data_IF_180441207564
#
_entry.id   IF_180441207564
#
_cell.length_a   1.000
_cell.length_b   1.000
_cell.length_c   1.000
_cell.angle_alpha   90.00
_cell.angle_beta   90.00
_cell.angle_gamma   90.00
#
_symmetry.space_group_name_H-M   'P 1'
#
loop_
_entity.id
_entity.type
_entity.pdbx_description
1 polymer ?
#
# COMPACT_ATOMS: atom_id res chain seq x y z
N UNK A 1 61.51 28.28 -5.63
CA UNK A 1 60.52 28.03 -6.82
C UNK A 1 59.38 28.31 -6.68
N UNK A 2 58.73 29.63 -7.44
CA UNK A 2 56.95 30.15 -7.58
C UNK A 2 55.96 30.38 -6.46
N UNK A 3 55.51 31.13 -5.58
CA UNK A 3 54.53 31.52 -5.77
C UNK A 3 52.94 30.48 -5.37
N UNK A 4 52.16 31.51 -5.43
CA UNK A 4 51.46 32.30 -5.29
C UNK A 4 50.11 32.32 -4.69
N UNK A 5 49.05 32.77 -3.79
CA UNK A 5 49.34 33.39 -2.75
C UNK A 5 48.34 34.39 -1.51
N UNK A 6 48.61 35.11 -1.04
CA UNK A 6 47.54 35.42 0.32
C UNK A 6 46.51 36.29 -0.24
N UNK A 7 45.05 36.44 -0.19
CA UNK A 7 44.08 37.61 -0.03
C UNK A 7 44.17 37.99 1.19
N UNK A 8 44.60 39.53 1.68
CA UNK A 8 43.90 40.19 2.83
C UNK A 8 42.79 41.04 2.83
N UNK A 9 42.15 41.75 3.90
CA UNK A 9 41.05 42.46 3.80
C UNK A 9 41.27 43.78 3.59
N UNK A 10 40.08 44.84 3.64
CA UNK A 10 39.85 45.90 4.40
C UNK A 10 39.86 46.82 2.68
N UNK A 11 39.17 48.18 2.32
CA UNK A 11 38.65 49.00 2.64
C UNK A 11 37.47 49.35 2.74
N UNK A 12 36.85 50.75 3.28
CA UNK A 12 36.20 51.57 3.53
C UNK A 12 36.00 52.85 3.80
N UNK A 13 34.99 53.35 2.39
CA UNK A 13 34.12 54.82 2.46
C UNK A 13 33.39 54.71 1.01
N UNK A 14 32.40 55.19 0.77
CA UNK A 14 31.39 56.07 1.88
C UNK A 14 30.85 57.57 1.11
N UNK A 15 29.74 57.45 0.62
CA UNK A 15 28.80 58.34 0.43
C UNK A 15 27.22 57.94 0.23
N UNK A 16 26.33 58.60 0.52
CA UNK A 16 25.36 58.56 0.28
C UNK A 16 24.68 58.77 -1.67
N UNK A 17 23.54 58.37 -1.52
CA UNK A 17 22.34 58.10 -2.09
C UNK A 17 21.23 57.17 -2.83
N UNK A 18 19.92 57.29 -2.60
CA UNK A 18 18.91 56.75 -2.82
C UNK A 18 18.62 55.27 -3.26
N UNK A 19 17.78 54.45 -2.33
CA UNK A 19 17.74 53.09 -2.13
C UNK A 19 17.08 52.45 -3.55
N UNK A 20 17.71 51.38 -3.78
CA UNK A 20 17.62 49.91 -4.19
C UNK A 20 17.72 48.84 -3.81
N UNK A 21 17.21 47.73 -3.21
CA UNK A 21 17.12 46.87 -2.43
C UNK A 21 18.44 46.37 -3.15
N UNK A 22 19.25 45.15 -2.23
CA UNK A 22 20.89 44.75 -2.92
C UNK A 22 19.92 43.43 -3.53
N UNK A 23 19.87 43.01 -5.13
CA UNK A 23 19.66 41.74 -5.11
C UNK A 23 20.76 40.42 -4.63
N UNK A 24 19.96 39.34 -3.96
CA UNK A 24 20.69 38.67 -3.33
C UNK A 24 21.72 38.00 -4.64
N UNK A 25 22.47 38.21 -4.52
CA UNK A 25 23.63 37.31 -6.01
C UNK A 25 23.67 35.88 -5.86
N UNK A 26 22.81 35.38 -6.28
CA UNK A 26 23.11 34.15 -6.26
C UNK A 26 24.31 33.14 -6.87
N UNK A 27 24.77 32.61 -6.15
CA UNK A 27 25.81 31.88 -6.35
C UNK A 27 25.96 31.18 -8.07
N UNK A 28 26.83 31.42 -8.67
CA UNK A 28 26.39 31.06 -10.03
C UNK A 28 26.89 29.37 -10.32
N UNK A 29 26.51 28.32 -9.91
CA UNK A 29 26.67 27.25 -10.24
C UNK A 29 25.85 26.93 -11.73
N UNK A 30 26.91 26.48 -12.13
CA UNK A 30 26.67 26.34 -13.70
C UNK A 30 25.99 25.56 -13.90
N UNK A 31 24.75 25.53 -14.91
CA UNK A 31 23.55 24.77 -15.81
C UNK A 31 24.06 23.42 -15.55
N UNK A 32 25.10 22.48 -16.11
CA UNK A 32 25.72 21.29 -16.23
C UNK A 32 25.67 20.79 -14.45
N UNK A 33 25.92 21.53 -13.43
CA UNK A 33 25.97 21.51 -12.24
C UNK A 33 25.04 21.08 -11.50
N UNK A 34 23.87 22.22 -11.83
CA UNK A 34 22.63 22.10 -11.28
C UNK A 34 21.94 20.74 -11.73
N UNK A 35 21.77 20.61 -13.25
CA UNK A 35 21.43 19.64 -14.05
C UNK A 35 21.66 18.45 -13.48
N UNK A 36 22.93 18.09 -13.61
CA UNK A 36 23.55 16.62 -12.94
C UNK A 36 22.70 16.89 -11.55
N UNK A 37 22.97 17.03 -10.74
CA UNK A 37 22.75 17.24 -9.34
C UNK A 37 21.10 16.95 -9.11
N UNK A 38 20.47 17.57 -9.86
CA UNK A 38 19.18 17.02 -10.11
C UNK A 38 18.69 15.52 -10.40
N UNK A 39 19.50 14.92 -11.51
CA UNK A 39 18.90 13.83 -12.24
C UNK A 39 19.74 12.51 -11.19
N UNK A 40 20.81 12.78 -10.82
CA UNK A 40 21.26 12.00 -9.74
C UNK A 40 20.28 12.10 -8.39
N UNK A 41 19.92 13.11 -7.70
CA UNK A 41 18.70 13.29 -6.68
C UNK A 41 17.65 12.51 -6.97
N UNK A 42 17.25 12.08 -8.68
CA UNK A 42 15.82 11.78 -8.80
C UNK A 42 15.78 10.27 -8.92
N UNK A 43 17.27 9.70 -9.37
CA UNK A 43 18.03 8.51 -9.41
C UNK A 43 18.01 7.91 -8.02
N UNK A 44 18.32 8.33 -6.98
CA UNK A 44 18.35 8.06 -5.62
C UNK A 44 17.02 7.95 -5.18
N UNK A 45 15.90 8.90 -5.43
CA UNK A 45 14.29 8.82 -5.13
C UNK A 45 13.87 7.72 -5.46
N UNK A 46 14.47 7.65 -7.00
CA UNK A 46 13.32 6.07 -7.47
C UNK A 46 14.09 4.52 -6.97
N UNK A 47 15.45 4.70 -6.66
CA UNK A 47 16.14 3.60 -5.83
C UNK A 47 15.58 3.52 -4.55
N UNK A 48 15.61 4.54 -3.96
CA UNK A 48 14.74 4.42 -2.64
C UNK A 48 13.44 4.42 -2.59
N UNK A 49 12.46 4.76 -3.69
CA UNK A 49 10.88 3.91 -3.85
C UNK A 49 10.94 2.45 -4.08
N UNK A 50 11.76 1.71 -4.72
CA UNK A 50 12.17 0.45 -5.27
C UNK A 50 12.17 -0.61 -3.55
N UNK A 51 13.16 0.25 -3.04
CA UNK A 51 13.49 -0.39 -1.64
C UNK A 51 12.29 -0.21 -0.61
N UNK A 52 11.47 0.91 -0.46
CA UNK A 52 10.41 0.77 0.31
C UNK A 52 9.59 -0.06 -0.10
N UNK A 53 8.72 0.03 -1.29
CA UNK A 53 7.87 -0.59 -2.03
C UNK A 53 8.30 -2.59 -2.12
N UNK A 54 9.31 -2.92 -1.95
CA UNK A 54 10.25 -4.04 -1.57
C UNK A 54 9.93 -4.28 0.15
N UNK A 55 10.07 -3.41 1.05
CA UNK A 55 9.61 -4.12 2.27
C UNK A 55 8.49 -3.51 3.03
N UNK A 56 7.22 -3.24 1.81
CA UNK A 56 6.03 -3.14 2.00
C UNK A 56 5.54 -4.54 1.54
N UNK A 57 6.25 -5.27 0.76
CA UNK A 57 6.32 -6.96 0.16
C UNK A 57 6.00 -7.97 1.32
N UNK A 58 7.11 -7.46 1.65
CA UNK A 58 7.79 -7.78 3.12
C UNK A 58 7.14 -7.76 4.25
N UNK A 59 6.54 -7.08 4.78
CA UNK A 59 5.91 -6.65 6.07
C UNK A 59 4.31 -7.13 5.85
N UNK A 60 4.16 -7.47 4.32
CA UNK A 60 2.86 -7.90 4.62
C UNK A 60 3.05 -9.66 4.30
N UNK A 61 3.75 -9.70 3.99
CA UNK A 61 3.99 -11.19 4.00
C UNK A 61 4.07 -11.94 5.76
N UNK A 62 5.01 -11.33 6.45
CA UNK A 62 5.24 -11.37 7.93
C UNK A 62 3.69 -11.23 8.76
N UNK A 63 2.81 -10.48 7.94
CA UNK A 63 1.88 -10.27 8.66
C UNK A 63 0.44 -11.29 8.51
N UNK A 64 0.60 -12.11 7.52
CA UNK A 64 -0.34 -13.10 7.00
C UNK A 64 0.75 -14.42 7.61
N UNK A 65 2.07 -14.32 8.58
CA UNK A 65 2.90 -15.08 8.53
C UNK A 65 2.40 -15.39 10.62
N UNK A 66 2.53 -13.90 10.64
CA UNK A 66 2.12 -13.82 12.35
C UNK A 66 0.65 -14.30 12.53
N UNK A 67 -0.61 -13.97 11.45
CA UNK A 67 -2.13 -14.23 11.71
C UNK A 67 -1.38 -16.00 11.27
N UNK A 68 -1.16 -16.51 10.94
CA UNK A 68 -1.17 -18.28 10.45
C UNK A 68 -0.47 -18.68 11.90
N UNK A 69 0.35 -17.96 12.38
CA UNK A 69 0.93 -18.51 13.32
C UNK A 69 0.34 -18.41 14.57
N UNK A 70 -0.79 -17.57 14.92
CA UNK A 70 -1.59 -16.99 16.11
C UNK A 70 -2.92 -18.05 15.77
N UNK A 71 -2.92 -18.51 14.55
CA UNK A 71 -4.20 -19.54 14.19
C UNK A 71 -3.66 -20.98 14.77
N UNK A 72 -2.50 -21.11 14.50
CA UNK A 72 -1.66 -22.62 15.32
C UNK A 72 -1.74 -22.24 16.97
N UNK A 73 -1.25 -21.40 17.43
CA UNK A 73 -1.31 -21.54 18.88
C UNK A 73 -2.47 -21.05 19.55
N UNK A 74 -4.12 -21.04 18.74
CA UNK A 74 -5.09 -20.94 19.45
C UNK A 74 -5.32 -22.70 19.30
N UNK A 75 -4.88 -22.90 18.17
CA UNK A 75 -5.24 -24.48 18.07
C UNK A 75 -4.65 -25.61 19.12
N UNK A 76 -3.50 -25.42 19.59
CA UNK A 76 -2.50 -26.26 20.27
C UNK A 76 -2.96 -25.87 21.69
N UNK A 77 -3.20 -24.27 22.07
CA UNK A 77 -4.03 -24.18 22.90
C UNK A 77 -5.19 -25.05 23.03
N UNK A 78 -6.35 -25.19 22.34
CA UNK A 78 -7.34 -25.81 22.52
C UNK A 78 -7.03 -27.09 22.82
N UNK A 79 -6.39 -28.23 21.84
CA UNK A 79 -5.64 -29.15 22.00
C UNK A 79 -5.43 -29.49 23.43
N UNK A 80 -4.06 -28.23 23.72
CA UNK A 80 -3.48 -28.60 25.36
C UNK A 80 -5.05 -28.83 26.58
N UNK A 81 -6.00 -27.95 26.14
CA UNK A 81 -7.26 -27.99 26.88
C UNK A 81 -8.11 -29.11 26.99
N UNK A 82 -7.99 -29.68 25.70
CA UNK A 82 -8.40 -30.94 25.46
C UNK A 82 -8.27 -32.24 26.29
N UNK A 83 -7.04 -32.29 25.73
CA UNK A 83 -6.03 -33.64 26.65
C UNK A 83 -6.06 -33.14 28.03
N UNK A 84 -5.81 -31.97 28.41
CA UNK A 84 -6.15 -31.42 30.17
C UNK A 84 -7.52 -32.25 30.34
N UNK A 85 -8.90 -32.17 30.04
CA UNK A 85 -9.63 -32.70 30.59
C UNK A 85 -9.68 -34.19 30.45
N UNK A 86 -9.33 -34.70 29.17
CA UNK A 86 -9.15 -36.18 29.44
C UNK A 86 -8.03 -36.49 30.20
N UNK A 87 -7.18 -36.04 30.55
CA UNK A 87 -6.41 -36.71 31.25
C UNK A 87 -7.15 -36.57 32.98
N UNK A 88 -7.97 -35.77 33.19
CA UNK A 88 -8.83 -35.65 34.42
C UNK A 88 -9.70 -36.77 34.53
N UNK A 89 -10.36 -37.06 33.44
CA UNK A 89 -11.42 -37.38 33.31
C UNK A 89 -10.42 -39.39 33.64
N UNK A 90 -9.51 -39.85 32.91
CA UNK A 90 -8.79 -41.11 33.24
C UNK A 90 -8.51 -41.26 34.69
N UNK A 91 -8.30 -40.33 35.59
CA UNK A 91 -7.48 -40.08 36.79
C UNK A 91 -9.08 -40.48 37.36
N UNK A 92 -10.64 -39.89 37.39
CA UNK A 92 -11.31 -40.15 37.51
C UNK A 92 -11.99 -41.56 37.38
N UNK A 93 -12.18 -42.00 36.48
CA UNK A 93 -12.21 -43.07 35.81
C UNK A 93 -11.14 -44.46 36.80
N UNK A 94 -9.76 -44.12 36.74
CA UNK A 94 -9.28 -45.20 37.21
C UNK A 94 -9.69 -44.94 38.61
N UNK A 95 -9.96 -44.15 39.79
CA UNK A 95 -10.09 -43.88 41.45
C UNK A 95 -12.10 -44.72 41.22
N UNK A 96 -12.67 -44.63 40.14
CA UNK A 96 -13.83 -45.17 40.25
C UNK A 96 -14.06 -46.67 39.87
N UNK A 97 -12.82 -47.22 39.46
CA UNK A 97 -12.46 -48.36 39.06
C UNK A 97 -11.58 -49.27 40.56
N UNK A 98 -10.69 -48.91 40.55
CA UNK A 98 -10.30 -49.17 41.94
C UNK A 98 -11.29 -49.24 43.75
N UNK A 99 -12.31 -47.81 43.50
CA UNK A 99 -13.36 -48.19 44.63
C UNK A 99 -14.37 -49.62 44.25
N UNK A 100 -14.57 -49.59 42.92
CA UNK A 100 -15.40 -50.91 42.80
C UNK A 100 -14.97 -52.45 42.61
N UNK A 101 -13.61 -52.42 42.47
CA UNK A 101 -13.09 -53.79 42.80
C UNK A 101 -12.76 -53.73 43.85
N UNK A 102 -12.71 -52.63 45.12
CA UNK A 102 -12.24 -52.92 46.69
C UNK A 102 -13.87 -53.58 46.96
N UNK A 103 -14.88 -53.13 46.57
CA UNK A 103 -16.12 -53.52 46.86
C UNK A 103 -16.96 -54.78 46.27
N UNK A 104 -15.85 -55.01 45.33
CA UNK A 104 -16.16 -56.58 44.66
C UNK A 104 -15.57 -57.67 45.30
N UNK A 105 -14.33 -57.17 45.77
CA UNK A 105 -13.18 -58.30 46.37
C UNK A 105 -13.97 -59.10 47.30
N UNK A 106 -15.06 -58.86 47.83
CA UNK A 106 -16.16 -60.29 48.54
C UNK A 106 -16.18 -61.35 48.23
N UNK A 107 -16.27 -61.41 47.05
CA UNK A 107 -17.05 -62.65 46.00
C UNK A 107 -16.02 -63.09 44.93
N UNK A 108 -15.73 -64.07 45.02
CA UNK A 108 -15.38 -65.11 43.93
C UNK A 108 -14.11 -64.83 42.84
N UNK A 109 -13.49 -66.06 42.83
CA UNK A 109 -12.34 -65.78 41.86
C UNK A 109 -12.36 -66.07 40.18
N UNK A 110 -12.34 -64.75 39.73
CA UNK A 110 -11.66 -64.68 38.33
C UNK A 110 -10.66 -63.41 37.84
N UNK A 111 -9.65 -63.60 37.50
CA UNK A 111 -9.24 -61.90 37.53
C UNK A 111 -8.93 -61.77 36.18
N UNK A 112 -9.46 -60.38 35.71
CA UNK A 112 -9.17 -59.73 34.12
C UNK A 112 -8.16 -59.01 34.81
N UNK A 113 -7.14 -58.75 33.77
CA UNK A 113 -6.03 -57.63 34.04
C UNK A 113 -6.45 -56.49 34.29
N UNK A 114 -5.70 -55.59 35.04
CA UNK A 114 -5.87 -54.31 35.68
C UNK A 114 -5.64 -53.14 34.63
N UNK A 115 -6.29 -52.62 33.59
CA UNK A 115 -6.00 -52.14 32.78
C UNK A 115 -6.26 -50.43 32.54
N UNK A 116 -6.51 -50.32 34.01
CA UNK A 116 -6.72 -49.26 34.67
C UNK A 116 -5.32 -47.34 34.64
N UNK A 117 -4.19 -48.77 34.97
CA UNK A 117 -3.04 -47.65 35.25
C UNK A 117 -2.24 -47.13 33.96
N UNK A 118 -2.44 -48.14 32.85
CA UNK A 118 -1.56 -47.89 31.48
C UNK A 118 -2.71 -46.57 30.51
N UNK A 119 -4.00 -46.57 30.76
CA UNK A 119 -4.97 -45.17 30.37
C UNK A 119 -4.43 -43.98 30.61
N UNK A 120 -4.29 -43.68 32.17
CA UNK A 120 -3.33 -42.66 32.82
C UNK A 120 -2.06 -42.12 32.55
N UNK A 121 -1.44 -43.17 32.16
CA UNK A 121 -0.18 -43.23 31.76
C UNK A 121 -0.09 -42.56 30.27
N UNK A 122 -0.99 -43.02 29.42
CA UNK A 122 -0.92 -42.28 28.17
C UNK A 122 -1.89 -41.23 28.35
N UNK A 123 -2.85 -41.19 28.87
CA UNK A 123 -3.43 -39.52 28.90
C UNK A 123 -2.09 -38.48 29.60
N UNK A 124 -1.37 -39.12 30.30
CA UNK A 124 -0.25 -38.23 30.67
C UNK A 124 0.80 -37.79 29.71
N UNK A 125 1.22 -38.39 29.06
CA UNK A 125 1.95 -38.68 27.56
C UNK A 125 1.82 -37.59 26.54
N UNK A 126 0.58 -38.06 26.85
CA UNK A 126 -0.58 -37.22 25.71
C UNK A 126 -1.04 -35.94 26.19
N UNK A 127 -0.83 -35.39 27.26
CA UNK A 127 -0.90 -34.21 28.06
C UNK A 127 0.39 -33.41 27.97
N UNK A 128 1.04 -33.77 28.21
CA UNK A 128 2.96 -33.60 27.96
C UNK A 128 3.09 -32.73 26.34
N UNK A 129 2.80 -34.13 25.25
CA UNK A 129 3.03 -33.85 24.05
C UNK A 129 2.45 -32.63 23.78
N UNK A 130 1.52 -32.71 24.31
CA UNK A 130 0.66 -31.25 23.66
C UNK A 130 0.82 -29.91 24.15
N UNK A 131 1.20 -30.23 26.03
CA UNK A 131 2.36 -28.81 26.35
C UNK A 131 3.53 -28.43 25.65
N UNK A 132 4.03 -29.77 24.95
CA UNK A 132 5.26 -29.04 24.33
C UNK A 132 5.08 -28.40 22.74
N UNK A 133 4.02 -28.89 22.03
CA UNK A 133 3.59 -28.21 21.16
C UNK A 133 2.62 -27.04 21.01
N UNK A 134 2.20 -27.03 22.54
CA UNK A 134 1.58 -25.44 22.49
C UNK A 134 2.50 -24.46 22.86
N UNK A 135 3.78 -25.20 24.09
CA UNK A 135 4.87 -24.54 24.08
C UNK A 135 5.70 -23.53 22.65
N UNK A 136 6.30 -24.89 22.07
CA UNK A 136 6.34 -24.43 20.27
C UNK A 136 5.73 -23.76 19.48
N UNK A 137 4.36 -23.51 19.53
CA UNK A 137 3.22 -23.01 18.70
C UNK A 137 3.50 -20.96 19.41
N UNK A 138 3.23 -21.05 20.52
CA UNK A 138 3.66 -20.12 21.76
C UNK A 138 4.98 -19.10 20.42
N UNK A 139 6.12 -19.86 20.64
CA UNK A 139 7.36 -19.86 20.80
C UNK A 139 7.27 -18.67 19.39
N UNK A 140 6.76 -19.72 18.25
CA UNK A 140 6.53 -19.31 16.71
C UNK A 140 5.72 -17.95 16.09
N UNK A 141 4.45 -17.82 17.39
CA UNK A 141 3.55 -16.69 17.09
C UNK A 141 4.37 -15.61 17.91
N UNK A 142 5.61 -15.39 19.02
CA UNK A 142 6.13 -14.46 19.61
C UNK A 142 7.14 -14.17 18.72
N UNK A 143 7.77 -15.08 18.00
CA UNK A 143 8.75 -14.95 17.07
C UNK A 143 8.78 -13.84 15.77
N UNK A 144 7.25 -14.46 14.95
CA UNK A 144 6.20 -13.53 14.19
C UNK A 144 5.79 -12.07 14.32
N UNK A 145 5.72 -12.11 15.22
CA UNK A 145 5.07 -10.72 16.43
C UNK A 145 6.06 -9.99 16.19
N UNK A 146 7.30 -10.47 16.88
CA UNK A 146 8.65 -9.44 16.80
C UNK A 146 8.92 -9.47 15.35
N UNK A 147 9.25 -10.16 14.62
CA UNK A 147 9.63 -10.09 12.86
C UNK A 147 8.62 -9.00 12.58
N UNK A 148 7.78 -9.06 12.27
CA UNK A 148 6.60 -8.12 11.96
C UNK A 148 6.98 -6.68 12.58
N UNK A 149 7.03 -6.09 13.89
CA UNK A 149 7.43 -5.19 14.34
C UNK A 149 8.99 -4.62 14.36
N UNK A 150 9.47 -5.94 14.35
CA UNK A 150 11.17 -5.50 13.41
C UNK A 150 11.24 -4.84 12.15
N UNK A 151 9.97 -5.44 11.15
CA UNK A 151 9.86 -4.90 9.87
C UNK A 151 8.77 -3.82 9.89
N UNK A 152 8.46 -3.51 10.39
CA UNK A 152 7.19 -2.10 10.16
C UNK A 152 8.12 -1.13 11.04
N UNK A 153 9.23 -1.54 12.00
CA UNK A 153 10.11 0.01 11.94
C UNK A 153 11.30 -0.33 11.13
N UNK A 154 11.42 -1.29 10.24
CA UNK A 154 12.37 -0.80 9.19
C UNK A 154 11.73 -0.28 8.11
N UNK A 155 10.73 -0.82 7.69
CA UNK A 155 10.00 0.30 6.87
C UNK A 155 9.84 1.59 6.98
N UNK A 156 9.28 1.98 8.98
CA UNK A 156 9.35 3.51 8.73
C UNK A 156 10.35 3.92 8.13
N UNK A 157 11.31 3.60 8.81
CA UNK A 157 12.62 4.67 8.45
C UNK A 157 13.14 4.60 6.91
N UNK A 158 12.44 3.57 5.82
CA UNK A 158 12.78 3.78 4.78
C UNK A 158 11.89 4.73 4.15
N UNK A 159 10.77 4.90 4.54
CA UNK A 159 9.41 5.50 4.15
C UNK A 159 10.18 6.91 4.33
N UNK A 160 10.76 7.47 5.92
CA UNK A 160 11.28 8.51 5.98
C UNK A 160 12.31 8.87 5.18
N UNK A 161 13.58 8.10 4.67
CA UNK A 161 14.88 8.16 3.98
C UNK A 161 14.04 8.62 2.46
N UNK A 162 12.67 7.95 1.88
CA UNK A 162 12.18 8.45 1.04
C UNK A 162 11.42 9.90 0.88
N UNK A 163 10.85 9.91 2.05
CA UNK A 163 10.46 11.63 2.28
C UNK A 163 11.35 12.60 2.55
N UNK A 164 12.63 12.51 2.77
CA UNK A 164 14.17 13.46 2.44
C UNK A 164 14.27 13.68 1.13
N UNK A 165 14.49 12.22 0.32
CA UNK A 165 15.21 12.56 -1.15
C UNK A 165 13.94 13.15 -1.69
N UNK A 166 12.40 12.97 -1.91
CA UNK A 166 11.82 13.30 -2.35
C UNK A 166 11.66 15.33 -2.46
N UNK A 167 11.95 15.22 -1.11
CA UNK A 167 12.60 16.81 -0.68
C UNK A 167 12.98 17.48 -0.90
N UNK A 168 14.51 16.85 -1.21
CA UNK A 168 15.99 16.91 -1.89
C UNK A 168 15.39 17.44 -3.53
N UNK A 169 14.91 16.53 -4.25
CA UNK A 169 14.26 16.50 -5.31
C UNK A 169 13.58 18.12 -5.52
N UNK A 170 12.39 18.11 -4.91
CA UNK A 170 11.63 19.26 -4.66
C UNK A 170 12.67 20.45 -4.71
N UNK A 171 13.24 20.69 -3.71
CA UNK A 171 14.04 21.76 -3.46
C UNK A 171 15.31 21.79 -4.28
N UNK A 172 16.09 20.84 -5.18
CA UNK A 172 16.34 20.96 -6.67
C UNK A 172 15.56 21.44 -7.67
N UNK A 173 14.64 21.03 -7.85
CA UNK A 173 13.42 21.46 -8.76
C UNK A 173 13.16 23.04 -8.68
N UNK A 174 12.97 23.70 -7.47
CA UNK A 174 12.85 24.82 -6.85
C UNK A 174 13.92 26.16 -7.50
N UNK A 175 15.14 25.28 -7.15
CA UNK A 175 16.45 25.81 -7.65
C UNK A 175 16.32 26.34 -9.19
N UNK A 176 15.50 25.62 -10.05
CA UNK A 176 15.56 25.51 -11.72
C UNK A 176 14.67 26.45 -12.37
N UNK A 177 14.88 27.36 -13.17
CA UNK A 177 14.00 28.35 -14.33
C UNK A 177 13.56 27.25 -14.99
N UNK A 178 12.28 27.57 -15.41
CA UNK A 178 11.23 26.90 -16.45
C UNK A 178 12.35 26.20 -17.96
N UNK A 179 12.88 27.08 -18.31
CA UNK A 179 13.98 26.92 -19.51
C UNK A 179 14.95 25.37 -19.29
N UNK A 180 15.43 25.21 -17.84
CA UNK A 180 15.92 24.26 -17.35
C UNK A 180 15.20 23.14 -17.06
N UNK A 181 13.95 23.15 -16.64
CA UNK A 181 13.26 22.41 -16.28
C UNK A 181 12.87 21.66 -17.81
N UNK A 182 12.52 22.45 -18.99
CA UNK A 182 12.42 22.29 -20.47
C UNK A 182 13.80 21.82 -20.99
N UNK A 183 14.56 21.60 -20.65
CA UNK A 183 15.78 20.91 -20.98
C UNK A 183 16.04 19.57 -20.23
N UNK A 184 15.63 18.98 -19.27
CA UNK A 184 15.36 18.53 -18.72
C UNK A 184 14.63 17.38 -18.81
N UNK A 185 13.32 18.24 -20.01
CA UNK A 185 12.20 16.91 -20.31
C UNK A 185 11.03 17.36 -19.42
N UNK A 186 11.33 17.97 -18.31
CA UNK A 186 10.45 18.05 -17.08
C UNK A 186 9.04 18.83 -17.55
N UNK A 187 9.09 19.93 -18.52
CA UNK A 187 8.12 20.47 -19.05
C UNK A 187 8.18 19.75 -20.40
N UNK A 188 8.65 18.74 -20.88
CA UNK A 188 8.48 18.03 -21.96
C UNK A 188 7.49 16.45 -21.88
N UNK A 189 7.25 16.21 -20.33
CA UNK A 189 6.70 15.71 -19.87
C UNK A 189 4.92 16.07 -19.63
N UNK A 190 4.73 17.67 -19.93
CA UNK A 190 3.76 18.25 -20.47
C UNK A 190 3.72 19.09 -21.65
N UNK A 191 4.48 18.90 -22.84
CA UNK A 191 4.47 19.06 -23.66
C UNK A 191 4.15 18.14 -24.80
N UNK A 192 2.63 17.82 -25.35
CA UNK A 192 2.47 17.12 -26.18
C UNK A 192 3.00 16.64 -27.76
N UNK A 193 3.82 17.51 -27.77
CA UNK A 193 4.55 17.91 -29.31
C UNK A 193 5.80 17.10 -30.18
N UNK A 194 6.75 16.89 -28.70
CA UNK A 194 7.67 16.34 -29.34
C UNK A 194 8.10 14.62 -28.98
N UNK A 195 7.22 14.46 -28.54
CA UNK A 195 6.88 12.66 -27.86
C UNK A 195 6.59 11.58 -29.66
N UNK A 196 6.19 12.34 -30.67
CA UNK A 196 5.97 11.64 -32.33
C UNK A 196 7.57 11.15 -32.61
N UNK A 197 8.27 10.42 -32.36
CA UNK A 197 9.24 9.77 -33.15
C UNK A 197 9.41 7.97 -32.12
N UNK A 198 9.01 7.09 -32.80
CA UNK A 198 9.13 6.15 -31.93
C UNK A 198 8.65 5.03 -32.03
N UNK A 199 7.20 4.78 -32.21
CA UNK A 199 5.89 3.96 -31.81
C UNK A 199 5.15 3.92 -33.24
N UNK A 200 4.80 2.84 -33.71
CA UNK A 200 4.33 2.78 -34.95
C UNK A 200 2.61 3.28 -34.92
N UNK A 201 1.77 4.26 -35.29
CA UNK A 201 0.52 4.79 -35.47
C UNK A 201 -0.21 3.65 -35.67
N UNK A 202 -1.43 4.16 -34.54
CA UNK A 202 -2.73 4.33 -34.58
C UNK A 202 -3.85 5.17 -34.79
N UNK A 203 -3.92 6.13 -35.74
CA UNK A 203 -4.80 7.14 -35.75
C UNK A 203 -6.45 6.09 -35.35
N UNK A 204 -7.16 6.52 -34.45
CA UNK A 204 -8.73 5.79 -34.94
C UNK A 204 -9.31 6.18 -33.33
N UNK A 205 -9.98 7.44 -33.48
CA UNK A 205 -10.47 8.14 -32.57
C UNK A 205 -10.51 8.09 -30.72
N UNK A 206 -10.37 8.82 -30.05
CA UNK A 206 -10.32 8.76 -28.82
C UNK A 206 -11.36 7.98 -27.86
N UNK A 207 -11.50 7.24 -28.07
CA UNK A 207 -12.95 6.30 -27.45
C UNK A 207 -12.68 6.61 -25.77
N UNK A 208 -14.01 6.93 -25.22
CA UNK A 208 -14.28 6.99 -24.07
C UNK A 208 -14.75 5.69 -23.92
N UNK A 209 -14.41 5.24 -22.56
CA UNK A 209 -15.20 3.95 -22.04
C UNK A 209 -15.52 4.15 -20.33
N UNK A 210 -16.74 3.74 -20.22
CA UNK A 210 -17.38 3.21 -19.23
C UNK A 210 -16.21 2.73 -18.08
N UNK A 211 -16.02 3.23 -16.61
CA UNK A 211 -14.95 3.18 -16.13
C UNK A 211 -15.03 1.32 -15.32
N UNK A 212 -16.47 1.06 -15.33
CA UNK A 212 -16.94 -0.48 -14.77
C UNK A 212 -18.21 -0.35 -15.31
N UNK A 213 -18.62 -1.61 -15.50
CA UNK A 213 -20.03 -2.09 -15.44
C UNK A 213 -20.83 -1.92 -14.21
N UNK A 214 -22.02 -1.67 -13.84
CA UNK A 214 -23.00 -1.42 -12.61
C UNK A 214 -24.16 -0.42 -13.29
N UNK A 215 -24.37 0.08 -11.64
CA UNK A 215 -26.02 0.85 -11.66
C UNK A 215 -25.41 1.95 -11.22
N UNK A 216 -25.56 3.34 -11.04
CA UNK A 216 -24.81 4.52 -10.71
C UNK A 216 -26.34 4.38 -9.58
N UNK A 217 -25.27 4.45 -8.80
CA UNK A 217 -26.11 4.74 -6.86
C UNK A 217 -25.93 5.83 -6.48
N UNK A 218 -25.02 7.11 -6.89
CA UNK A 218 -24.88 7.96 -6.33
C UNK A 218 -24.22 9.05 -7.49
N UNK A 219 -24.49 10.66 -7.56
CA UNK A 219 -24.07 11.45 -8.41
C UNK A 219 -23.03 11.95 -8.15
N UNK A 220 -22.56 13.07 -8.66
CA UNK A 220 -22.30 13.86 -8.00
C UNK A 220 -22.82 15.17 -8.00
N UNK A 221 -22.69 15.92 -6.36
CA UNK A 221 -22.78 16.79 -5.87
C UNK A 221 -23.40 17.15 -4.62
N UNK A 222 -24.06 18.15 -4.10
CA UNK A 222 -23.99 17.86 -2.83
C UNK A 222 -25.14 16.27 -1.95
N UNK A 223 -24.78 15.81 -0.97
CA UNK A 223 -25.90 15.21 -0.09
C UNK A 223 -25.56 15.39 1.53
N UNK A 224 -26.49 15.63 1.87
CA UNK A 224 -26.35 15.63 3.41
C UNK A 224 -25.60 16.50 4.24
N UNK A 225 -25.29 17.89 3.44
CA UNK A 225 -24.63 18.79 3.64
C UNK A 225 -22.80 18.70 4.16
N UNK A 226 -22.72 17.62 2.63
CA UNK A 226 -21.33 17.13 2.30
C UNK A 226 -21.33 17.08 0.95
N UNK A 227 -20.20 17.48 -0.17
CA UNK A 227 -20.09 18.03 -1.14
C UNK A 227 -19.98 15.95 -1.62
N UNK A 228 -20.53 15.58 -2.55
CA UNK A 228 -20.05 14.09 -3.47
C UNK A 228 -19.02 14.59 -5.05
N UNK A 229 -18.21 14.32 -4.58
CA UNK A 229 -17.05 14.45 -5.88
C UNK A 229 -16.55 13.75 -6.57
N UNK A 230 -17.59 12.69 -6.85
CA UNK A 230 -17.49 11.88 -7.77
C UNK A 230 -19.11 10.71 -8.01
N UNK A 231 -18.99 10.19 -8.97
CA UNK A 231 -20.13 9.08 -9.24
C UNK A 231 -19.49 7.95 -9.02
N UNK A 232 -20.92 6.96 -7.98
CA UNK A 232 -20.66 6.02 -7.70
C UNK A 232 -21.29 4.48 -8.73
N UNK A 233 -20.72 4.48 -8.69
CA UNK A 233 -21.45 2.66 -9.56
C UNK A 233 -21.08 1.57 -8.94
N UNK A 234 -22.40 0.90 -8.63
CA UNK A 234 -21.95 -0.32 -7.41
C UNK A 234 -22.58 -1.54 -8.47
N UNK A 235 -21.87 -2.73 -8.08
CA UNK A 235 -21.50 -3.92 -8.84
C UNK A 235 -21.36 -4.86 -7.99
N UNK A 236 -20.82 -6.23 -7.74
CA UNK A 236 -20.09 -7.39 -6.80
C UNK A 236 -18.72 -6.69 -7.07
N UNK A 237 -17.63 -7.16 -6.07
CA UNK A 237 -16.21 -6.90 -5.68
C UNK A 237 -15.88 -8.11 -7.20
N UNK A 238 -14.50 -7.28 -7.16
CA UNK A 238 -13.76 -7.73 -8.46
C UNK A 238 -14.49 -7.71 -9.93
N UNK A 239 -15.75 -6.44 -10.11
CA UNK A 239 -15.82 -6.15 -11.14
C UNK A 239 -14.72 -5.50 -11.81
N UNK A 240 -14.67 -5.84 -13.12
CA UNK A 240 -13.16 -5.43 -13.58
C UNK A 240 -13.42 -3.90 -13.89
N UNK A 241 -12.60 -3.09 -13.48
CA UNK A 241 -12.33 -1.50 -13.48
C UNK A 241 -11.16 -1.37 -14.99
N UNK A 242 -11.90 0.00 -15.64
CA UNK A 242 -10.91 -0.02 -16.31
C UNK A 242 -11.23 1.79 -16.82
N UNK A 243 -10.00 2.05 -17.50
CA UNK A 243 -8.61 3.18 -17.79
C UNK A 243 -10.12 3.39 -18.95
N UNK A 244 -11.08 4.97 -18.73
CA UNK A 244 -12.00 5.67 -19.29
C UNK A 244 -11.16 6.10 -20.73
N UNK A 245 -9.80 6.35 -20.75
CA UNK A 245 -9.26 6.98 -22.38
C UNK A 245 -7.71 6.53 -22.06
N UNK A 246 -7.07 6.65 -22.79
CA UNK A 246 -5.69 6.45 -22.66
C UNK A 246 -4.98 7.68 -21.73
N UNK A 247 -3.50 6.94 -21.20
CA UNK A 247 -3.20 8.28 -20.13
C UNK A 247 -2.08 7.48 -19.87
N UNK A 248 -1.44 7.96 -18.56
CA UNK A 248 -0.05 7.85 -17.59
C UNK A 248 -1.23 7.72 -16.33
N UNK A 249 -0.84 5.88 -15.59
CA UNK A 249 -0.98 6.09 -13.74
C UNK A 249 0.26 7.17 -13.15
N UNK A 250 -0.84 8.21 -12.43
CA UNK A 250 -0.16 9.12 -11.59
C UNK A 250 0.37 8.32 -10.19
N UNK A 251 -0.58 7.77 -9.27
CA UNK A 251 -0.90 6.95 -8.52
C UNK A 251 -1.27 5.87 -8.60
N UNK A 252 -1.34 4.96 -8.08
CA UNK A 252 -2.36 3.34 -7.72
C UNK A 252 -1.59 2.99 -5.97
N UNK A 253 -2.35 2.87 -5.54
CA UNK A 253 -2.05 2.56 -4.27
C UNK A 253 -3.46 2.68 -2.99
N UNK A 254 -2.97 2.54 -1.45
CA UNK A 254 -3.39 2.97 -0.51
C UNK A 254 -3.81 4.63 -0.47
N UNK A 255 -5.07 5.19 0.07
CA UNK A 255 -5.24 6.32 0.00
C UNK A 255 -6.55 6.79 0.90
N UNK A 256 -6.72 7.77 1.58
CA UNK A 256 -7.58 8.21 2.60
C UNK A 256 -8.62 8.71 2.22
N UNK A 257 -9.51 8.12 2.67
CA UNK A 257 -11.47 8.25 2.59
C UNK A 257 -11.28 6.77 1.57
N UNK A 258 -10.43 6.87 0.28
CA UNK A 258 -11.04 5.76 -1.14
C UNK A 258 -10.63 4.67 -0.33
N UNK A 259 -9.75 4.25 0.48
CA UNK A 259 -8.87 2.66 0.80
C UNK A 259 -8.18 2.31 -0.05
N UNK A 260 -8.43 2.21 -1.38
CA UNK A 260 -7.35 1.92 -2.35
C UNK A 260 -7.68 2.92 -3.70
N UNK A 261 -6.83 2.94 -4.56
CA UNK A 261 -7.21 3.82 -5.25
C UNK A 261 -6.47 4.13 -6.54
N UNK A 262 -6.76 4.14 -7.99
CA UNK A 262 -5.99 4.38 -8.75
C UNK A 262 -5.95 5.80 -9.51
N UNK A 263 -4.64 6.10 -10.01
CA UNK A 263 -5.13 8.02 -10.55
C UNK A 263 -4.47 7.85 -11.82
N UNK A 264 -5.29 8.72 -12.86
CA UNK A 264 -4.60 8.49 -14.11
C UNK A 264 -4.96 9.86 -14.55
N UNK A 265 -3.70 10.54 -15.45
CA UNK A 265 -3.79 11.99 -15.85
C UNK A 265 -3.70 11.18 -17.52
N UNK A 266 -4.94 11.54 -18.36
CA UNK A 266 -5.75 11.47 -19.34
C UNK A 266 -5.10 12.14 -20.98
N UNK A 267 -4.63 11.63 -21.79
CA UNK A 267 -3.77 12.60 -23.00
C UNK A 267 -4.78 13.83 -23.17
N UNK A 268 -5.79 13.86 -22.65
CA UNK A 268 -6.28 15.37 -22.44
C UNK A 268 -6.12 16.57 -21.32
N UNK A 269 -5.29 15.99 -20.60
CA UNK A 269 -4.98 16.61 -19.47
C UNK A 269 -6.17 16.56 -18.37
N UNK A 270 -7.14 15.82 -18.52
CA UNK A 270 -7.68 15.46 -17.28
C UNK A 270 -7.49 14.13 -16.40
N UNK A 271 -7.83 14.49 -15.34
CA UNK A 271 -7.58 13.16 -14.49
C UNK A 271 -8.81 12.73 -13.61
N UNK A 272 -8.63 11.35 -14.24
CA UNK A 272 -9.87 10.05 -13.36
C UNK A 272 -8.96 9.52 -12.04
N UNK A 273 -10.11 9.13 -11.08
CA UNK A 273 -9.54 8.90 -10.04
C UNK A 273 -10.74 7.30 -9.58
N UNK A 274 -10.12 6.31 -9.31
CA UNK A 274 -10.68 5.31 -9.01
C UNK A 274 -10.70 4.62 -8.08
N UNK A 275 -12.10 4.70 -6.97
CA UNK A 275 -11.63 4.79 -5.48
C UNK A 275 -12.66 3.55 -5.32
N UNK A 276 -12.24 2.97 -3.75
CA UNK A 276 -13.03 1.85 -3.00
C UNK A 276 -12.45 0.25 -3.89
N UNK A 277 -11.21 0.21 -4.55
CA UNK A 277 -11.28 -0.88 -5.68
C UNK A 277 -10.72 -1.62 -4.58
N UNK A 278 -10.81 -3.11 -4.90
CA UNK A 278 -10.22 -3.92 -3.61
C UNK A 278 -8.78 -4.40 -4.02
N UNK A 279 -8.25 -4.21 -5.56
CA UNK A 279 -7.19 -4.47 -6.45
C UNK A 279 -6.60 -3.92 -7.43
N UNK A 280 -5.26 -3.53 -7.54
CA UNK A 280 -5.66 -2.68 -8.81
C UNK A 280 -4.17 -3.53 -9.46
N UNK A 281 -3.57 -3.50 -10.85
CA UNK A 281 -3.39 -4.23 -12.15
C UNK A 281 -1.49 -3.45 -12.27
N UNK A 282 -1.83 -2.06 -11.85
CA UNK A 282 -0.80 -1.51 -12.53
C UNK A 282 -0.18 -0.32 -11.40
N UNK A 283 1.04 0.21 -11.79
CA UNK A 283 1.75 1.18 -11.08
C UNK A 283 1.71 2.66 -11.73
N UNK A 284 1.94 3.10 -10.48
CA UNK A 284 2.74 4.82 -11.01
C UNK A 284 3.49 4.63 -12.54
N UNK A 285 3.79 5.90 -13.15
CA UNK A 285 4.26 5.99 -14.95
C UNK A 285 4.04 4.87 -15.74
N UNK A 286 2.91 3.86 -15.16
CA UNK A 286 2.66 2.89 -16.37
C UNK A 286 1.64 4.03 -17.57
N UNK A 287 2.13 3.89 -18.72
CA UNK A 287 1.40 3.65 -19.64
C UNK A 287 -0.26 2.99 -19.73
N UNK A 288 -1.29 3.32 -20.11
CA UNK A 288 -2.33 2.57 -19.80
C UNK A 288 -3.22 3.11 -21.13
N UNK A 289 -4.05 1.91 -21.85
CA UNK A 289 -4.96 2.13 -22.84
C UNK A 289 -6.36 2.13 -22.57
N UNK A 290 -7.21 3.69 -22.99
CA UNK A 290 -8.48 3.00 -23.11
C UNK A 290 -9.34 1.69 -23.15
N UNK A 291 -9.82 1.48 -22.22
CA UNK A 291 -10.63 0.42 -22.17
C UNK A 291 -9.59 -1.30 -21.19
N UNK A 292 -8.85 -0.45 -20.92
CA UNK A 292 -7.72 -1.56 -20.30
C UNK A 292 -8.12 -1.60 -18.86
N UNK A 293 -7.96 -3.07 -18.45
CA UNK A 293 -8.55 -3.14 -17.23
C UNK A 293 -6.95 -2.67 -16.31
N UNK A 294 -7.76 -2.21 -15.02
CA UNK A 294 -6.47 -0.99 -14.23
C UNK A 294 -6.89 -1.48 -13.07
N UNK A 295 -8.01 -2.07 -12.57
CA UNK A 295 -8.15 -2.74 -10.95
C UNK A 295 -8.85 -3.56 -10.77
N UNK A 296 -9.84 -4.06 -9.65
CA UNK A 296 -11.28 -4.52 -9.13
C UNK A 296 -11.92 -3.98 -8.58
N UNK A 297 -13.17 -3.74 -8.72
CA UNK A 297 -14.09 -2.86 -7.57
C UNK A 297 -14.29 -3.68 -6.70
N UNK A 298 -14.23 -2.86 -5.53
CA UNK A 298 -14.15 -3.31 -4.08
C UNK A 298 -15.11 -2.72 -2.89
N UNK A 299 -14.94 -2.56 -1.45
CA UNK A 299 -15.77 -1.97 -0.38
C UNK A 299 -14.95 -1.87 0.50
N UNK A 300 -13.63 -0.87 -0.26
CA UNK A 300 -12.71 -0.34 1.01
C UNK A 300 -12.56 1.15 1.11
N UNK A 301 -11.93 1.70 1.83
CA UNK A 301 -11.87 3.13 2.36
C UNK A 301 -13.44 3.07 2.97
N UNK A 302 -13.82 4.50 3.25
CA UNK A 302 -15.22 5.08 3.46
C UNK A 302 -16.07 4.92 2.80
N UNK A 303 -16.53 3.47 2.58
CA UNK A 303 -17.34 2.53 1.74
C UNK A 303 -18.67 1.87 2.34
N UNK A 304 -20.15 2.19 1.99
CA UNK A 304 -21.26 1.72 2.75
C UNK A 304 -21.34 0.52 2.04
N UNK A 305 -20.85 -0.34 0.72
CA UNK A 305 -21.50 -0.99 0.30
C UNK A 305 -20.68 -1.31 -1.23
N UNK A 306 -20.57 -2.78 -1.93
CA UNK A 306 -19.40 -2.54 -2.95
C UNK A 306 -20.29 -1.53 -4.03
N UNK A 307 -18.84 -0.85 -5.06
CA UNK A 307 -19.24 0.05 -5.94
C UNK A 307 -17.73 0.20 -6.02
N UNK A 308 -17.75 1.46 -7.59
CA UNK A 308 -16.42 2.68 -7.90
C UNK A 308 -17.21 3.39 -7.56
N UNK A 309 -16.46 4.28 -6.75
CA UNK A 309 -16.27 5.41 -6.96
C UNK A 309 -15.03 5.73 -8.16
N UNK A 310 -15.91 6.62 -8.69
CA UNK A 310 -15.11 8.02 -9.87
C UNK A 310 -15.26 9.20 -9.86
N UNK A 311 -13.78 9.73 -9.63
CA UNK A 311 -13.50 11.50 -9.74
C UNK A 311 -13.16 11.46 -11.31
N UNK A 312 -13.73 12.54 -11.44
CA UNK A 312 -12.72 13.44 -13.54
C UNK A 312 -12.68 14.57 -12.76
N UNK A 313 -11.34 15.09 -12.43
CA UNK A 313 -10.76 16.42 -12.34
C UNK A 313 -10.46 17.10 -14.03
N UNK A 314 -10.76 18.72 -14.59
CA UNK A 314 -10.26 19.47 -15.30
C UNK A 314 -8.82 19.30 -15.24
N UNK A 315 -8.41 20.05 -16.72
CA UNK A 315 -7.06 20.22 -16.29
C UNK A 315 -6.52 21.32 -16.07
N UNK A 316 -7.09 22.00 -14.68
CA UNK A 316 -7.18 22.97 -13.56
C UNK A 316 -7.20 22.26 -12.53
N UNK A 317 -7.44 21.31 -12.26
CA UNK A 317 -7.63 20.30 -11.10
C UNK A 317 -8.43 20.41 -10.40
N UNK A 318 -9.91 21.36 -11.32
CA UNK A 318 -11.24 21.07 -11.19
C UNK A 318 -12.18 19.81 -10.49
N UNK A 319 -12.77 19.73 -9.87
CA UNK A 319 -13.49 18.46 -9.96
C UNK A 319 -14.68 18.68 -10.81
N UNK A 320 -15.43 18.11 -11.36
CA UNK A 320 -16.21 17.56 -12.69
C UNK A 320 -17.27 16.56 -12.32
N UNK A 321 -18.53 16.85 -13.28
CA UNK A 321 -19.43 15.88 -13.05
C UNK A 321 -19.15 14.54 -13.79
N UNK A 322 -18.64 13.67 -13.29
CA UNK A 322 -17.86 12.19 -13.66
C UNK A 322 -19.23 11.97 -14.96
N UNK A 323 -20.65 11.65 -14.88
CA UNK A 323 -21.51 11.65 -15.62
C UNK A 323 -21.96 12.81 -16.57
N UNK A 324 -21.60 13.86 -16.54
CA UNK A 324 -22.12 14.43 -17.58
C UNK A 324 -20.74 14.71 -18.64
N UNK A 325 -19.21 13.97 -17.85
CA UNK A 325 -18.54 14.28 -18.58
C UNK A 325 -18.70 12.96 -19.58
N UNK A 326 -19.04 12.03 -18.98
CA UNK A 326 -18.47 10.76 -19.75
C UNK A 326 -19.61 10.77 -20.91
N UNK A 327 -20.91 11.18 -20.55
CA UNK A 327 -21.77 11.56 -21.90
C UNK A 327 -21.69 11.96 -22.79
N UNK A 328 -21.10 13.53 -22.81
CA UNK A 328 -20.07 14.19 -23.40
C UNK A 328 -19.36 13.90 -24.55
N UNK A 329 -18.79 12.98 -23.70
CA UNK A 329 -17.79 11.70 -24.41
C UNK A 329 -18.26 10.65 -25.20
N UNK A 330 -19.35 10.67 -25.39
CA UNK A 330 -20.45 9.35 -25.71
C UNK A 330 -20.53 8.28 -25.28
N UNK A 331 -20.29 8.07 -23.77
CA UNK A 331 -20.54 7.12 -22.41
C UNK A 331 -22.31 7.02 -22.49
N UNK A 332 -22.59 6.04 -22.67
CA UNK A 332 -24.76 6.33 -22.81
C UNK A 332 -24.74 4.93 -21.99
N UNK A 333 -23.97 3.95 -22.01
CA UNK A 333 -24.16 2.38 -21.59
C UNK A 333 -23.01 2.41 -20.40
N UNK A 334 -23.44 1.30 -19.04
CA UNK A 334 -22.57 1.11 -18.41
C UNK A 334 -23.00 -0.51 -18.07
#
# INVERSE_FOLDING_TARGET
MFRAGRFLAVFVAGLLLLGTAPAVAQPVVSLGGIMVNYLELRRQAQLTHKKVSAAESTHAELLAAATSASEVERAADAEWRNQAVRFNQAITNAVQGFTAELLHVSGTSDREEVVAPDLVTESSRSLEAAGTARNAARSKSDAADKAVEDAAADLRRRRDELAKRLTEVRTALDWMTPDQRDMLGLEAANRPELAVSGGAARSGSSRVFAPTRGVVTSNFGPRWGAMHDGLDIANRIGTPVVSVMDGVVAEAGPASGFGLWVKIVHTDRTTAIYGHINSYSVRAGQRVSAGQVIAAMGNRGESTGPHLHVEIWDSNGRKVDPLVWLRGKGVMAW
#
